data_IF_000522781735
#
_entry.id   IF_000522781735
#
_cell.length_a   1.000
_cell.length_b   1.000
_cell.length_c   1.000
_cell.angle_alpha   90.00
_cell.angle_beta   90.00
_cell.angle_gamma   90.00
#
_symmetry.space_group_name_H-M   'P 1'
#
loop_
_entity.id
_entity.type
_entity.pdbx_description
1 polymer ?
#
# COMPACT_ATOMS: atom_id res chain seq x y z
N UNK A 1 -27.90 -39.49 37.80
CA UNK A 1 -26.69 -39.66 37.41
C UNK A 1 -26.08 -38.47 37.60
N UNK A 2 -25.79 -37.93 37.90
CA UNK A 2 -24.87 -35.88 38.13
C UNK A 2 -23.23 -36.83 36.89
N UNK A 3 -22.49 -35.87 37.36
CA UNK A 3 -21.47 -35.43 36.49
C UNK A 3 -21.05 -34.85 35.39
N UNK A 4 -20.53 -33.79 35.10
CA UNK A 4 -19.87 -32.80 35.83
C UNK A 4 -18.84 -31.59 34.90
N UNK A 5 -19.51 -30.51 35.40
CA UNK A 5 -19.28 -28.96 34.34
C UNK A 5 -17.97 -28.46 35.07
N UNK A 6 -16.81 -28.03 33.90
CA UNK A 6 -15.84 -27.60 34.30
C UNK A 6 -14.56 -27.88 35.02
N UNK A 7 -13.08 -27.26 34.68
CA UNK A 7 -12.74 -26.03 34.79
C UNK A 7 -11.87 -25.68 33.50
N UNK A 8 -12.26 -24.27 32.72
CA UNK A 8 -11.64 -23.69 32.15
C UNK A 8 -11.19 -22.31 32.43
N UNK A 9 -11.20 -21.85 33.50
CA UNK A 9 -11.24 -20.88 34.71
C UNK A 9 -10.24 -20.61 35.31
N UNK A 10 -9.62 -21.73 35.21
CA UNK A 10 -8.30 -21.23 35.76
C UNK A 10 -6.74 -20.72 35.67
N UNK A 11 -6.53 -20.35 34.18
CA UNK A 11 -5.86 -20.22 33.55
C UNK A 11 -5.53 -18.71 33.48
N UNK A 12 -6.96 -17.59 33.80
CA UNK A 12 -7.24 -16.36 33.67
C UNK A 12 -6.65 -15.98 34.87
N UNK A 13 -6.82 -16.43 36.32
CA UNK A 13 -6.26 -15.66 37.24
C UNK A 13 -4.76 -15.66 37.49
N UNK A 14 -4.05 -16.16 37.28
CA UNK A 14 -2.76 -16.08 36.92
C UNK A 14 -1.44 -15.11 36.66
N UNK A 15 -2.20 -14.84 35.66
CA UNK A 15 -1.62 -13.98 34.54
C UNK A 15 -1.55 -12.62 35.19
N UNK A 16 -2.73 -11.75 35.82
CA UNK A 16 -3.07 -10.46 36.36
C UNK A 16 -2.40 -10.80 37.98
N UNK A 17 -1.51 -11.76 38.50
CA UNK A 17 -0.82 -11.26 39.79
C UNK A 17 0.31 -10.94 39.87
N UNK A 18 1.03 -11.33 38.89
CA UNK A 18 2.65 -11.19 38.75
C UNK A 18 2.19 -9.66 38.13
N UNK A 19 1.77 -8.82 37.47
CA UNK A 19 1.60 -7.13 37.10
C UNK A 19 1.62 -6.43 38.50
N UNK A 20 1.78 -6.15 40.01
CA UNK A 20 0.89 -5.85 40.60
C UNK A 20 1.44 -5.55 42.09
N UNK A 21 3.00 -6.37 41.67
CA UNK A 21 3.89 -6.64 43.10
C UNK A 21 5.24 -5.82 42.23
N UNK A 22 5.40 -4.67 41.96
CA UNK A 22 6.68 -3.97 42.18
C UNK A 22 6.46 -2.31 42.69
N UNK A 23 5.19 -2.03 43.55
CA UNK A 23 5.32 -0.89 44.38
C UNK A 23 5.58 -0.87 45.72
N UNK A 24 6.74 -0.29 46.48
CA UNK A 24 6.82 -0.27 47.39
C UNK A 24 7.40 0.94 47.25
N UNK A 25 7.26 1.76 49.00
CA UNK A 25 7.53 3.05 48.45
C UNK A 25 9.29 3.27 49.80
N UNK A 26 9.69 4.67 49.63
CA UNK A 26 10.04 5.32 50.85
C UNK A 26 11.81 5.15 50.54
N UNK A 27 12.47 6.39 50.12
CA UNK A 27 13.20 6.72 51.19
C UNK A 27 13.67 8.12 51.00
N UNK A 28 13.56 9.09 52.01
CA UNK A 28 14.14 10.48 52.08
C UNK A 28 15.73 10.23 51.75
N UNK A 29 16.61 11.61 50.84
CA UNK A 29 17.40 12.38 51.30
C UNK A 29 17.75 13.04 50.34
N UNK A 30 18.54 14.34 50.89
CA UNK A 30 19.65 15.31 50.19
C UNK A 30 19.34 16.20 49.12
N UNK A 31 19.06 17.33 49.03
CA UNK A 31 19.13 18.53 48.76
C UNK A 31 20.69 18.36 49.03
N UNK A 32 20.86 19.02 46.91
CA UNK A 32 22.39 19.92 46.86
C UNK A 32 22.04 20.42 45.84
N UNK A 33 22.21 21.96 45.59
CA UNK A 33 21.76 22.93 45.18
C UNK A 33 22.40 22.77 43.63
N UNK A 34 21.75 23.34 42.49
CA UNK A 34 22.52 23.04 40.95
C UNK A 34 22.37 24.78 40.91
N UNK A 35 23.28 25.47 40.78
CA UNK A 35 23.47 26.61 40.22
C UNK A 35 22.59 27.24 38.50
N UNK A 36 21.94 28.00 38.26
CA UNK A 36 21.56 28.17 37.10
C UNK A 36 22.58 27.95 35.83
N UNK A 37 22.59 27.31 35.15
CA UNK A 37 23.49 27.00 33.99
C UNK A 37 23.35 28.35 33.10
N UNK A 38 24.17 29.08 32.70
CA UNK A 38 24.16 30.44 31.51
C UNK A 38 23.37 29.75 30.43
N UNK A 39 22.43 30.91 29.31
CA UNK A 39 22.27 30.95 28.48
C UNK A 39 22.92 30.08 27.44
N UNK A 40 22.03 29.25 27.01
CA UNK A 40 22.65 28.68 26.01
C UNK A 40 22.31 29.56 24.41
N UNK A 41 23.40 29.66 23.65
CA UNK A 41 23.09 30.14 22.76
C UNK A 41 22.45 29.36 21.60
N UNK A 42 21.49 30.57 21.19
CA UNK A 42 20.44 29.79 20.36
C UNK A 42 21.44 29.33 18.89
N UNK A 43 21.38 28.16 18.91
CA UNK A 43 22.34 27.61 17.03
C UNK A 43 21.67 28.62 15.99
N UNK A 44 22.75 29.01 15.33
CA UNK A 44 22.29 29.84 14.25
C UNK A 44 21.63 29.32 12.89
N UNK A 45 20.90 29.25 12.41
CA UNK A 45 20.02 28.58 11.59
C UNK A 45 20.98 28.63 10.39
N UNK A 46 21.46 27.67 9.94
CA UNK A 46 22.73 28.40 8.40
C UNK A 46 21.38 27.99 7.80
N UNK A 47 21.26 28.83 6.82
CA UNK A 47 20.41 28.55 5.49
C UNK A 47 20.15 27.45 5.00
N UNK A 48 19.50 26.71 4.49
CA UNK A 48 19.48 25.36 3.85
C UNK A 48 20.21 25.68 2.59
N UNK A 49 21.20 24.84 2.35
CA UNK A 49 21.59 24.90 0.99
C UNK A 49 21.19 24.77 0.08
N UNK A 50 20.52 25.35 -1.34
CA UNK A 50 20.26 25.03 -2.22
C UNK A 50 20.05 23.78 -2.75
N UNK A 51 18.72 23.24 -2.73
CA UNK A 51 19.13 21.50 -3.14
C UNK A 51 19.04 21.39 -4.15
N UNK A 52 20.04 20.25 -4.94
CA UNK A 52 20.16 20.52 -6.20
C UNK A 52 19.34 19.86 -7.25
N UNK A 53 19.30 20.31 -8.07
CA UNK A 53 17.90 20.30 -9.67
C UNK A 53 17.84 18.81 -9.21
N UNK A 54 16.04 18.35 -9.45
CA UNK A 54 15.91 17.17 -9.53
C UNK A 54 16.85 16.44 -10.84
N UNK A 55 16.70 15.04 -10.95
CA UNK A 55 17.34 14.83 -12.09
C UNK A 55 16.30 14.49 -13.39
N UNK A 56 16.83 14.87 -14.62
CA UNK A 56 15.65 14.51 -15.48
C UNK A 56 15.31 13.04 -15.68
N UNK A 57 14.03 13.15 -15.55
CA UNK A 57 12.93 11.71 -15.32
C UNK A 57 13.90 10.80 -15.40
N UNK A 58 13.90 9.89 -14.55
CA UNK A 58 14.68 8.74 -13.87
C UNK A 58 14.38 7.67 -15.47
N UNK A 59 15.12 7.04 -15.80
CA UNK A 59 14.62 5.78 -16.74
C UNK A 59 13.32 5.17 -16.21
N UNK A 60 12.26 4.19 -16.97
CA UNK A 60 11.53 3.74 -16.59
C UNK A 60 12.24 2.21 -15.91
N UNK A 61 11.87 1.69 -14.60
CA UNK A 61 11.61 0.56 -14.19
C UNK A 61 10.99 -0.75 -14.75
N UNK A 62 11.53 -1.53 -15.81
CA UNK A 62 11.17 -2.45 -16.22
C UNK A 62 11.07 -4.00 -15.18
N UNK A 63 10.10 -3.95 -14.68
CA UNK A 63 9.74 -5.46 -14.06
C UNK A 63 10.35 -6.90 -14.90
N UNK A 64 10.32 -6.88 -15.99
CA UNK A 64 10.96 -7.98 -16.95
C UNK A 64 12.48 -8.01 -16.40
N UNK A 65 12.79 -7.24 -16.31
CA UNK A 65 14.42 -6.92 -16.16
C UNK A 65 14.96 -7.39 -14.69
N UNK A 66 14.26 -7.45 -13.68
CA UNK A 66 14.49 -7.32 -12.25
C UNK A 66 14.60 -8.90 -11.81
N UNK A 67 14.29 -9.99 -12.65
CA UNK A 67 14.08 -11.58 -12.31
C UNK A 67 14.66 -12.24 -13.30
N UNK A 68 15.36 -13.36 -12.93
CA UNK A 68 16.03 -14.37 -13.32
C UNK A 68 15.35 -15.33 -14.24
N UNK A 69 14.33 -15.38 -13.86
CA UNK A 69 12.91 -16.03 -14.08
C UNK A 69 11.80 -15.12 -13.77
N UNK A 70 11.23 -15.10 -15.32
CA UNK A 70 10.04 -14.01 -15.18
C UNK A 70 8.87 -14.69 -14.33
N UNK A 71 8.54 -14.20 -12.88
CA UNK A 71 7.76 -14.65 -12.42
C UNK A 71 6.07 -14.54 -13.18
N UNK A 72 6.22 -13.38 -13.81
CA UNK A 72 4.87 -12.71 -14.66
C UNK A 72 4.49 -13.61 -15.71
N UNK A 73 5.53 -14.83 -16.68
CA UNK A 73 5.56 -15.34 -17.69
C UNK A 73 4.23 -16.50 -17.88
N UNK A 74 3.85 -17.13 -16.73
CA UNK A 74 2.97 -17.93 -16.69
C UNK A 74 1.66 -16.56 -16.78
N UNK A 75 1.61 -15.77 -16.39
CA UNK A 75 0.69 -14.72 -16.07
C UNK A 75 0.04 -14.24 -17.80
N UNK A 76 1.61 -13.73 -18.65
CA UNK A 76 1.35 -13.07 -19.69
C UNK A 76 0.85 -14.18 -20.14
N UNK A 77 1.27 -15.17 -20.56
CA UNK A 77 0.99 -16.69 -21.84
C UNK A 77 -1.13 -17.09 -21.14
N UNK A 78 -1.60 -16.52 -19.84
CA UNK A 78 -2.94 -16.85 -19.90
C UNK A 78 -3.49 -15.20 -20.31
N UNK A 79 -2.71 -13.85 -20.22
CA UNK A 79 -3.64 -13.04 -20.51
C UNK A 79 -3.09 -12.53 -21.90
N UNK A 80 -2.44 -13.01 -22.86
CA UNK A 80 -2.25 -13.21 -23.99
C UNK A 80 -3.26 -14.20 -25.23
N UNK A 81 -4.29 -14.70 -24.34
CA UNK A 81 -5.56 -14.80 -25.23
C UNK A 81 -6.51 -13.84 -25.11
N UNK A 82 -7.93 -14.48 -25.65
CA UNK A 82 -9.00 -13.60 -26.03
C UNK A 82 -9.82 -13.74 -24.16
N UNK A 83 -10.58 -12.73 -24.48
CA UNK A 83 -11.40 -12.87 -22.35
C UNK A 83 -12.07 -13.60 -22.45
N UNK A 84 -13.02 -14.14 -23.38
CA UNK A 84 -14.04 -15.19 -23.20
C UNK A 84 -12.95 -16.72 -23.39
N UNK A 85 -11.81 -16.82 -23.56
CA UNK A 85 -10.95 -17.86 -23.58
C UNK A 85 -10.39 -18.18 -22.06
N UNK A 86 -9.71 -17.34 -21.27
CA UNK A 86 -9.62 -17.18 -20.02
C UNK A 86 -9.96 -18.03 -19.21
N UNK A 87 -8.80 -18.90 -18.87
CA UNK A 87 -9.04 -20.25 -17.98
C UNK A 87 -9.10 -19.55 -16.45
N UNK A 88 -10.45 -18.72 -16.36
CA UNK A 88 -10.48 -18.87 -14.36
C UNK A 88 -9.69 -19.07 -13.66
N UNK A 89 -9.96 -20.36 -13.34
CA UNK A 89 -8.80 -21.41 -12.36
C UNK A 89 -7.91 -21.41 -12.99
N UNK A 90 -7.18 -21.06 -13.50
CA UNK A 90 -6.10 -21.25 -14.18
C UNK A 90 -5.17 -20.02 -13.79
N UNK A 91 -5.61 -18.62 -14.39
CA UNK A 91 -5.51 -17.31 -13.80
C UNK A 91 -5.41 -17.44 -12.05
N UNK A 92 -6.30 -17.89 -11.42
CA UNK A 92 -6.30 -17.71 -10.01
C UNK A 92 -5.08 -18.58 -9.34
N UNK A 93 -4.71 -20.24 -9.86
CA UNK A 93 -3.29 -20.47 -9.68
C UNK A 93 -2.27 -19.72 -9.97
N UNK A 94 -1.85 -19.00 -10.90
CA UNK A 94 -1.24 -18.63 -11.54
C UNK A 94 -1.02 -17.03 -10.44
N UNK A 95 -2.11 -16.49 -10.03
CA UNK A 95 -1.65 -15.45 -8.97
C UNK A 95 -1.59 -15.85 -8.14
N UNK A 96 -1.87 -16.97 -7.69
CA UNK A 96 -1.45 -17.80 -6.11
C UNK A 96 -0.07 -18.30 -6.57
N UNK A 97 0.21 -19.14 -7.31
CA UNK A 97 2.14 -19.52 -7.52
C UNK A 97 3.01 -17.74 -7.57
N UNK A 98 2.86 -16.64 -8.01
CA UNK A 98 3.02 -15.30 -7.99
C UNK A 98 3.10 -15.19 -6.53
N UNK A 99 2.02 -15.48 -5.56
CA UNK A 99 1.79 -15.26 -3.97
C UNK A 99 2.74 -16.18 -3.37
N UNK A 100 2.93 -17.82 -3.92
CA UNK A 100 3.69 -18.90 -3.09
C UNK A 100 5.29 -19.14 -2.91
N UNK A 101 5.81 -18.24 -4.35
CA UNK A 101 6.67 -18.57 -4.41
C UNK A 101 7.76 -16.85 -3.64
N UNK A 102 6.64 -15.85 -2.88
CA UNK A 102 7.44 -15.10 -2.27
C UNK A 102 7.32 -15.90 -0.54
N UNK A 103 8.28 -16.31 -0.21
CA UNK A 103 8.42 -16.26 1.37
C UNK A 103 8.18 -15.21 2.08
N UNK A 104 7.62 -14.62 3.01
CA UNK A 104 7.34 -13.64 3.34
C UNK A 104 8.17 -12.62 3.40
N UNK A 105 8.56 -11.90 2.41
CA UNK A 105 9.47 -11.16 1.56
C UNK A 105 10.78 -11.48 1.96
N UNK A 106 10.88 -12.75 1.59
CA UNK A 106 12.71 -13.40 1.67
C UNK A 106 13.13 -12.90 0.57
N UNK A 107 13.57 -11.90 0.37
CA UNK A 107 15.20 -11.03 -0.15
C UNK A 107 14.37 -11.09 -1.51
N UNK A 108 14.75 -11.40 -2.65
CA UNK A 108 14.58 -11.25 -3.71
C UNK A 108 14.15 -9.73 -4.32
N UNK A 109 12.83 -10.07 -4.64
CA UNK A 109 12.00 -8.61 -5.14
C UNK A 109 12.19 -7.37 -4.57
N UNK A 110 11.90 -7.42 -2.60
CA UNK A 110 12.18 -6.41 -1.48
C UNK A 110 13.81 -5.94 -1.48
N UNK A 111 14.60 -7.00 -1.77
CA UNK A 111 16.21 -7.10 -2.11
C UNK A 111 16.69 -6.44 -3.52
N UNK A 112 15.83 -6.36 -4.49
CA UNK A 112 16.17 -5.92 -5.86
C UNK A 112 15.72 -4.54 -5.63
N UNK A 113 14.04 -3.96 -4.62
CA UNK A 113 13.65 -2.76 -4.32
C UNK A 113 14.88 -2.07 -3.24
N UNK A 114 15.17 -2.63 -2.23
CA UNK A 114 16.13 -2.64 -1.51
C UNK A 114 17.66 -2.12 -1.96
N UNK A 115 18.29 -2.97 -2.64
CA UNK A 115 19.50 -2.89 -3.79
C UNK A 115 19.14 -1.47 -4.38
N UNK A 116 18.34 -1.66 -5.02
CA UNK A 116 17.48 -0.24 -5.96
C UNK A 116 17.56 1.18 -5.52
N UNK A 117 16.86 1.01 -3.67
CA UNK A 117 17.13 2.13 -2.89
C UNK A 117 18.11 2.63 -2.36
N UNK A 118 18.82 1.19 -1.79
CA UNK A 118 20.45 1.77 -1.04
C UNK A 118 21.59 1.93 -2.53
N UNK A 119 21.26 2.19 -3.72
CA UNK A 119 22.19 2.22 -5.05
C UNK A 119 22.79 3.25 -4.73
N UNK A 120 23.89 3.65 -4.76
CA UNK A 120 24.54 5.24 -5.03
C UNK A 120 23.58 6.01 -6.24
N UNK A 121 22.96 5.45 -6.80
CA UNK A 121 21.86 6.81 -7.57
C UNK A 121 20.72 6.51 -7.27
N UNK A 122 19.87 5.42 -6.09
CA UNK A 122 19.27 6.16 -5.11
C UNK A 122 19.16 6.81 -4.07
N UNK A 123 20.34 6.53 -3.57
CA UNK A 123 21.06 7.78 -2.81
C UNK A 123 21.13 9.28 -3.57
N UNK A 124 21.42 9.40 -4.79
CA UNK A 124 20.87 10.56 -5.38
C UNK A 124 19.89 10.68 -5.54
N UNK A 125 19.07 10.00 -6.36
CA UNK A 125 17.25 9.80 -6.45
C UNK A 125 16.82 9.96 -5.50
N UNK A 126 16.95 9.86 -4.03
CA UNK A 126 15.87 10.05 -2.74
C UNK A 126 16.82 11.25 -2.01
N UNK A 127 18.51 11.55 -3.04
CA UNK A 127 18.29 13.13 -2.09
C UNK A 127 17.66 14.00 -1.78
N UNK A 128 17.27 14.41 -3.04
CA UNK A 128 15.85 15.58 -3.46
C UNK A 128 14.94 15.40 -2.73
N UNK A 129 14.63 14.10 -2.21
CA UNK A 129 13.58 13.83 -0.96
C UNK A 129 13.69 14.26 0.10
N UNK A 130 14.87 13.81 0.45
CA UNK A 130 15.34 14.34 1.84
C UNK A 130 15.14 15.67 1.97
N UNK A 131 13.84 16.30 2.89
CA UNK A 131 14.13 17.67 3.48
C UNK A 131 13.09 18.00 2.77
N UNK A 132 11.84 17.64 1.90
CA UNK A 132 10.92 18.63 0.96
C UNK A 132 9.35 18.12 1.54
N UNK A 133 8.55 18.80 1.30
CA UNK A 133 7.12 18.87 1.69
C UNK A 133 6.53 17.40 0.83
N UNK A 134 7.05 17.30 -0.26
CA UNK A 134 7.01 16.39 -0.65
C UNK A 134 7.09 14.92 -0.60
N UNK A 135 8.02 14.60 0.15
CA UNK A 135 8.45 13.27 1.03
C UNK A 135 7.10 13.14 2.13
N UNK A 136 7.41 14.11 2.81
CA UNK A 136 6.10 14.50 4.20
C UNK A 136 5.18 13.93 3.56
N UNK A 137 4.32 14.23 2.39
CA UNK A 137 3.33 14.04 1.90
C UNK A 137 3.21 12.74 1.33
N UNK A 138 4.18 12.21 0.96
CA UNK A 138 4.05 10.79 0.60
C UNK A 138 4.12 9.56 1.40
N UNK A 139 4.91 10.00 2.14
CA UNK A 139 5.23 9.12 3.76
C UNK A 139 3.51 9.23 4.57
N UNK A 140 2.74 10.70 4.79
CA UNK A 140 1.66 10.94 4.87
C UNK A 140 0.29 10.10 4.28
N UNK A 141 0.76 9.99 2.75
CA UNK A 141 -0.52 9.14 2.19
C UNK A 141 -0.48 7.64 2.38
N UNK A 142 0.96 7.14 2.48
CA UNK A 142 0.88 5.42 3.04
C UNK A 142 0.41 5.08 4.41
N UNK A 143 0.98 6.33 5.78
CA UNK A 143 1.25 5.56 6.43
C UNK A 143 -0.69 6.20 7.38
N UNK A 144 -1.25 7.17 6.71
CA UNK A 144 -2.61 7.49 7.12
C UNK A 144 -3.30 6.87 6.69
N UNK A 145 -2.80 5.54 5.82
CA UNK A 145 -3.74 4.58 4.90
C UNK A 145 -3.92 3.65 5.73
N UNK A 146 -3.36 3.23 7.24
CA UNK A 146 -3.84 2.25 8.15
C UNK A 146 -4.93 2.31 9.38
N UNK A 147 -6.17 2.61 8.76
CA UNK A 147 -7.67 2.29 9.22
C UNK A 147 -7.94 3.78 9.85
N UNK A 148 -7.63 5.15 9.70
CA UNK A 148 -8.39 6.21 10.56
C UNK A 148 -9.29 6.21 9.07
N UNK A 149 -10.85 6.17 9.10
CA UNK A 149 -11.86 6.28 8.51
C UNK A 149 -12.10 8.15 8.04
N UNK A 150 -10.88 8.67 8.70
CA UNK A 150 -10.61 10.45 8.37
C UNK A 150 -9.56 10.73 8.30
N UNK A 151 -8.59 9.73 7.38
CA UNK A 151 -7.00 10.03 7.15
C UNK A 151 -6.86 10.75 5.35
N UNK A 152 -6.14 11.66 5.39
CA UNK A 152 -5.89 13.33 4.51
C UNK A 152 -6.18 12.06 2.78
N UNK A 153 -5.56 11.24 3.00
CA UNK A 153 -5.39 10.44 1.29
C UNK A 153 -6.87 9.88 1.01
N UNK A 154 -7.70 9.19 2.37
CA UNK A 154 -9.41 8.91 1.87
C UNK A 154 -9.93 10.07 1.44
N UNK A 155 -10.17 11.23 1.91
CA UNK A 155 -10.54 12.66 2.07
C UNK A 155 -10.08 13.73 0.51
N UNK A 156 -9.17 13.14 0.00
CA UNK A 156 -8.87 13.70 -1.01
C UNK A 156 -8.92 12.69 -2.02
N UNK A 157 -8.87 11.48 -2.00
CA UNK A 157 -9.55 10.51 -3.35
C UNK A 157 -11.23 10.75 -3.05
N UNK A 158 -11.94 10.63 -1.77
CA UNK A 158 -13.11 10.98 -2.20
C UNK A 158 -13.74 12.11 -2.89
N UNK A 159 -13.12 13.17 -2.35
CA UNK A 159 -13.47 14.43 -2.98
C UNK A 159 -13.24 14.68 -4.68
N UNK A 160 -11.89 13.79 -4.75
CA UNK A 160 -11.09 13.80 -6.42
C UNK A 160 -12.34 12.82 -7.18
N UNK A 161 -13.02 12.14 -6.83
CA UNK A 161 -14.07 11.51 -7.32
C UNK A 161 -15.44 12.01 -7.52
N UNK A 162 -15.93 12.98 -6.42
CA UNK A 162 -16.98 13.19 -6.44
C UNK A 162 -16.85 14.64 -7.12
N UNK A 163 -15.68 15.11 -7.44
CA UNK A 163 -15.57 16.45 -8.65
C UNK A 163 -16.03 17.54 -7.43
N UNK A 164 -15.63 17.30 -6.10
CA UNK A 164 -16.38 18.44 -5.07
C UNK A 164 -14.23 19.38 -5.12
N UNK A 165 -15.02 20.39 -4.84
CA UNK A 165 -13.96 21.40 -4.71
C UNK A 165 -13.22 21.07 -3.67
N UNK A 166 -11.67 21.26 -3.57
CA UNK A 166 -10.79 21.22 -2.40
C UNK A 166 -10.37 22.30 -1.59
N UNK A 167 -10.26 21.82 -0.33
CA UNK A 167 -10.09 23.86 -0.02
C UNK A 167 -8.46 23.80 -0.11
N UNK A 168 -7.74 24.58 0.18
CA UNK A 168 -6.44 25.51 0.13
C UNK A 168 -5.45 24.05 0.31
N UNK A 169 -5.85 23.58 1.67
CA UNK A 169 -4.53 22.55 2.22
C UNK A 169 -5.10 21.40 1.85
N UNK A 170 -6.12 20.87 1.13
CA UNK A 170 -6.31 19.63 0.12
C UNK A 170 -5.60 19.88 -1.21
N UNK A 171 -5.82 20.75 -1.33
CA UNK A 171 -5.44 20.98 -2.85
C UNK A 171 -3.26 21.18 -3.08
N UNK A 172 -3.65 21.57 -2.13
CA UNK A 172 -1.55 21.50 -1.48
C UNK A 172 -1.40 20.12 -1.22
N UNK A 173 -1.94 19.70 -0.82
CA UNK A 173 -1.57 18.03 -0.60
C UNK A 173 -1.69 16.92 -1.82
N UNK A 174 -2.24 17.55 -2.63
CA UNK A 174 -2.86 16.78 -4.03
C UNK A 174 -1.45 16.99 -4.46
N UNK A 175 -1.21 18.48 -4.93
CA UNK A 175 -0.61 19.11 -5.63
C UNK A 175 1.02 18.47 -5.55
N UNK A 176 1.27 18.37 -3.93
CA UNK A 176 2.52 18.13 -3.72
C UNK A 176 2.84 16.24 -4.02
N UNK A 177 1.90 15.62 -3.73
CA UNK A 177 1.96 14.21 -4.02
C UNK A 177 1.93 14.20 -5.49
N UNK A 178 1.32 14.71 -6.21
CA UNK A 178 1.50 15.02 -7.63
C UNK A 178 2.78 15.06 -7.70
N UNK A 179 3.38 16.19 -7.42
CA UNK A 179 4.80 16.59 -7.92
C UNK A 179 5.87 15.88 -7.56
N UNK A 180 5.82 15.27 -6.03
CA UNK A 180 6.68 14.11 -5.70
C UNK A 180 6.30 12.48 -6.71
N UNK A 181 5.38 12.56 -7.09
CA UNK A 181 5.48 11.18 -7.97
C UNK A 181 5.76 11.40 -9.73
N UNK A 182 5.42 12.70 -9.50
CA UNK A 182 6.55 12.91 -11.01
C UNK A 182 7.72 12.55 -11.06
N UNK A 183 8.23 12.97 -9.77
CA UNK A 183 9.99 12.47 -9.98
C UNK A 183 10.33 10.87 -9.21
N UNK A 184 9.22 10.97 -8.95
CA UNK A 184 10.24 8.96 -9.06
C UNK A 184 10.12 8.80 -10.58
N UNK A 185 10.81 7.42 -10.70
CA UNK A 185 10.98 6.38 -11.88
C UNK A 185 9.72 5.65 -12.02
N UNK A 186 8.96 6.16 -13.05
CA UNK A 186 7.71 5.06 -13.49
C UNK A 186 8.32 3.52 -13.64
N UNK A 187 7.57 2.43 -13.13
CA UNK A 187 7.76 1.66 -13.25
C UNK A 187 6.47 0.75 -14.47
N UNK A 188 7.02 0.32 -15.26
CA UNK A 188 6.45 -1.08 -15.86
C UNK A 188 6.22 -2.40 -16.08
N UNK A 189 5.15 -2.78 -16.07
CA UNK A 189 4.36 -3.97 -15.42
C UNK A 189 3.57 -4.36 -15.29
N UNK A 190 3.41 -5.27 -14.06
CA UNK A 190 2.14 -5.77 -13.53
C UNK A 190 2.22 -5.40 -12.06
N UNK A 191 1.02 -4.57 -11.69
CA UNK A 191 0.66 -4.50 -10.22
C UNK A 191 -0.89 -4.85 -10.11
N UNK A 192 -1.00 -4.90 -8.74
CA UNK A 192 -2.47 -5.66 -8.23
C UNK A 192 -2.74 -4.68 -7.30
N UNK A 193 -4.76 -4.67 -7.05
CA UNK A 193 -5.27 -3.86 -6.37
C UNK A 193 -6.71 -4.67 -5.70
N UNK A 194 -6.91 -4.67 -4.45
CA UNK A 194 -8.02 -5.27 -3.68
C UNK A 194 -8.52 -4.14 -3.70
N UNK A 195 -10.37 -4.34 -3.33
CA UNK A 195 -11.30 -3.58 -2.90
C UNK A 195 -12.69 -4.77 -2.75
N UNK A 196 -13.34 -4.20 -2.09
CA UNK A 196 -14.60 -4.47 -2.29
C UNK A 196 -15.44 -3.55 -2.60
N UNK A 197 -16.45 -3.43 -3.00
CA UNK A 197 -17.53 -2.80 -3.99
C UNK A 197 -18.78 -3.61 -3.99
N UNK A 198 -19.99 -2.63 -4.25
CA UNK A 198 -20.90 -2.73 -4.93
C UNK A 198 -20.97 -3.50 -5.98
N UNK A 199 -21.18 -4.84 -6.54
CA UNK A 199 -21.65 -5.43 -7.41
C UNK A 199 -21.84 -4.83 -9.06
N UNK A 200 -23.11 -3.77 -8.72
CA UNK A 200 -23.86 -3.14 -9.89
C UNK A 200 -22.77 -2.10 -10.22
N UNK A 201 -22.09 -1.51 -9.80
CA UNK A 201 -21.12 -0.44 -9.97
C UNK A 201 -20.18 -1.51 -10.85
N UNK A 202 -19.65 -2.52 -10.39
CA UNK A 202 -18.34 -3.14 -11.02
C UNK A 202 -18.36 -3.59 -12.29
N UNK A 203 -20.20 -4.13 -12.65
CA UNK A 203 -20.58 -4.34 -13.79
C UNK A 203 -20.20 -3.39 -14.86
N UNK A 204 -21.34 -2.34 -14.12
CA UNK A 204 -21.28 -0.82 -14.72
C UNK A 204 -19.92 -0.26 -15.77
N UNK A 205 -18.89 -0.08 -14.28
CA UNK A 205 -17.53 0.55 -15.00
C UNK A 205 -16.71 -0.04 -15.43
N UNK A 206 -16.50 -1.62 -14.91
CA UNK A 206 -15.52 -2.59 -15.74
C UNK A 206 -16.21 -3.50 -16.73
N UNK A 207 -17.21 -2.98 -17.38
CA UNK A 207 -17.31 -4.08 -19.05
C UNK A 207 -16.36 -4.15 -19.80
N UNK A 208 -15.72 -4.90 -20.12
CA UNK A 208 -14.86 -5.10 -21.57
C UNK A 208 -14.35 -4.41 -22.44
N UNK A 209 -13.51 -3.50 -22.76
CA UNK A 209 -13.02 -2.64 -23.94
C UNK A 209 -13.49 -1.10 -22.88
N UNK A 210 -14.78 -1.24 -22.23
CA UNK A 210 -14.44 0.05 -21.51
C UNK A 210 -13.20 1.02 -20.93
N UNK A 211 -13.02 2.61 -20.94
CA UNK A 211 -12.06 3.05 -20.33
C UNK A 211 -12.65 3.21 -18.95
N UNK A 212 -11.94 3.21 -18.21
CA UNK A 212 -12.00 3.57 -16.73
C UNK A 212 -10.85 4.61 -16.49
N UNK A 213 -11.71 6.23 -16.14
CA UNK A 213 -10.45 7.32 -15.22
C UNK A 213 -10.73 7.06 -13.65
N UNK A 214 -9.68 6.35 -13.13
CA UNK A 214 -9.95 6.89 -11.59
C UNK A 214 -9.25 8.26 -11.72
N UNK A 215 -10.51 8.85 -10.95
CA UNK A 215 -10.37 10.72 -10.48
C UNK A 215 -9.23 10.76 -9.57
N UNK A 216 -9.30 9.37 -8.33
CA UNK A 216 -8.33 9.60 -7.11
C UNK A 216 -7.19 9.01 -7.83
N UNK A 217 -6.31 9.05 -6.97
CA UNK A 217 -4.97 8.12 -7.08
C UNK A 217 -5.13 6.50 -6.71
N UNK A 218 -4.64 5.91 -7.39
CA UNK A 218 -4.74 4.55 -7.27
C UNK A 218 -3.73 3.59 -6.74
N UNK A 219 -3.95 3.44 -5.45
CA UNK A 219 -2.93 2.37 -4.84
C UNK A 219 -3.17 0.80 -5.68
N UNK A 220 -1.76 0.68 -5.94
CA UNK A 220 -1.83 -1.00 -6.12
C UNK A 220 -0.55 -1.39 -5.41
N UNK A 221 -0.51 -2.86 -5.52
CA UNK A 221 0.83 -3.43 -4.48
C UNK A 221 1.68 -4.16 -5.77
N UNK A 222 3.12 -4.18 -5.92
CA UNK A 222 3.83 -5.30 -7.19
C UNK A 222 3.88 -6.69 -6.30
N UNK A 223 2.71 -6.71 -4.68
CA UNK A 223 2.78 -8.10 -4.46
C UNK A 223 1.30 -8.76 -4.56
N UNK A 224 0.73 -9.65 -4.77
CA UNK A 224 -0.78 -9.70 -5.19
C UNK A 224 -1.29 -10.48 -4.07
N UNK A 225 -0.22 -10.67 -2.98
CA UNK A 225 -0.88 -11.04 -1.67
C UNK A 225 -1.28 -9.91 -0.79
N UNK A 226 -0.86 -8.38 -1.17
CA UNK A 226 -1.02 -7.38 -0.31
C UNK A 226 -2.37 -7.10 -1.06
N UNK A 227 -2.31 -6.83 -2.55
CA UNK A 227 -4.16 -6.96 -3.08
C UNK A 227 -4.84 -7.50 -2.68
N UNK A 228 -4.67 -9.07 -2.13
CA UNK A 228 -5.90 -10.05 -2.19
C UNK A 228 -6.03 -9.95 -0.23
N UNK A 229 -5.10 -9.33 0.15
CA UNK A 229 -5.57 -8.97 1.76
C UNK A 229 -6.61 -7.89 1.74
N UNK A 230 -6.41 -6.76 0.55
CA UNK A 230 -7.10 -5.91 0.74
C UNK A 230 -9.04 -6.03 0.47
N UNK A 231 -8.59 -7.35 -1.12
CA UNK A 231 -9.90 -7.87 -1.20
C UNK A 231 -10.81 -8.73 -0.39
N UNK A 232 -10.06 -9.26 0.93
CA UNK A 232 -10.34 -9.95 1.92
C UNK A 232 -9.85 -9.60 2.77
N UNK A 233 -10.54 -8.01 3.24
CA UNK A 233 -10.11 -7.48 4.85
C UNK A 233 -10.28 -7.94 6.01
N UNK A 234 -9.91 -8.53 6.88
CA UNK A 234 -9.98 -9.18 8.63
C UNK A 234 -11.26 -8.86 9.07
N UNK A 235 -12.15 -9.00 10.07
CA UNK A 235 -12.71 -8.61 10.71
C UNK A 235 -11.92 -7.82 11.96
N UNK A 236 -11.05 -8.34 12.26
CA UNK A 236 -10.17 -7.30 13.30
C UNK A 236 -8.51 -8.30 13.47
N UNK A 237 -7.53 -7.37 14.12
CA UNK A 237 -6.11 -7.69 13.90
C UNK A 237 -6.24 -9.11 14.73
N UNK A 238 -7.49 -9.35 16.09
CA UNK A 238 -7.04 -10.94 16.83
C UNK A 238 -7.75 -11.85 15.53
N UNK A 239 -8.91 -11.37 15.16
CA UNK A 239 -10.00 -12.44 14.17
C UNK A 239 -9.40 -12.78 13.22
N UNK A 240 -9.16 -13.98 12.79
CA UNK A 240 -8.38 -14.72 11.67
C UNK A 240 -9.64 -14.39 10.86
N UNK A 241 -10.70 -14.54 10.74
CA UNK A 241 -11.80 -14.66 9.64
C UNK A 241 -12.16 -13.56 8.91
N UNK A 242 -12.40 -13.35 7.52
CA UNK A 242 -12.51 -12.37 6.59
C UNK A 242 -14.45 -11.79 7.11
N UNK A 243 -14.20 -10.63 6.70
CA UNK A 243 -15.22 -9.66 7.11
C UNK A 243 -16.43 -10.27 5.77
N UNK A 244 -17.42 -10.40 6.60
CA UNK A 244 -18.43 -11.09 5.59
C UNK A 244 -18.90 -9.43 4.69
N UNK A 245 -19.20 -10.02 3.20
CA UNK A 245 -19.42 -9.01 2.15
C UNK A 245 -21.10 -8.46 2.81
N UNK A 246 -21.35 -7.08 2.52
CA UNK A 246 -22.52 -6.73 2.74
C UNK A 246 -23.62 -6.67 1.57
N UNK A 247 -24.82 -6.48 1.68
CA UNK A 247 -25.60 -7.00 0.29
C UNK A 247 -25.24 -6.26 -0.90
N UNK A 248 -24.94 -7.07 -1.93
CA UNK A 248 -24.71 -6.95 -3.24
C UNK A 248 -23.52 -6.54 -3.53
N UNK A 249 -22.35 -6.50 -2.15
CA UNK A 249 -20.96 -6.41 -2.48
C UNK A 249 -20.41 -7.98 -3.04
N UNK A 250 -19.49 -7.24 -3.63
CA UNK A 250 -18.27 -8.10 -4.33
C UNK A 250 -16.67 -7.80 -3.92
N UNK A 251 -15.78 -8.76 -3.79
CA UNK A 251 -14.56 -8.42 -3.65
C UNK A 251 -13.98 -8.46 -5.26
N UNK A 252 -12.99 -7.04 -5.25
CA UNK A 252 -12.85 -6.99 -7.06
C UNK A 252 -11.22 -7.46 -6.45
N UNK A 253 -10.55 -8.29 -7.44
CA UNK A 253 -9.19 -8.02 -7.52
C UNK A 253 -8.87 -7.89 -8.94
N UNK A 254 -7.84 -6.52 -8.85
CA UNK A 254 -7.41 -5.96 -10.24
C UNK A 254 -6.08 -6.47 -10.54
N UNK A 255 -5.83 -7.12 -11.78
CA UNK A 255 -4.48 -6.81 -12.57
C UNK A 255 -3.96 -5.93 -13.47
N UNK A 256 -3.09 -4.77 -13.45
CA UNK A 256 -2.89 -3.70 -13.90
C UNK A 256 -1.51 -4.13 -14.72
N UNK A 257 -1.54 -3.80 -16.01
CA UNK A 257 -0.82 -4.12 -16.60
C UNK A 257 -0.43 -2.22 -16.71
N UNK A 258 0.40 -1.67 -16.40
CA UNK A 258 0.81 0.04 -16.43
C UNK A 258 1.88 -0.14 -16.84
N UNK A 259 2.55 1.05 -17.06
CA UNK A 259 3.71 1.93 -17.74
C UNK A 259 4.13 2.99 -16.45
N UNK A 260 3.02 3.67 -15.77
CA UNK A 260 3.22 4.98 -15.08
C UNK A 260 3.06 4.96 -13.64
N UNK A 261 2.96 3.69 -12.87
CA UNK A 261 2.91 3.72 -11.36
C UNK A 261 3.63 3.79 -11.37
N UNK A 262 4.03 4.45 -9.34
CA UNK A 262 5.72 5.14 -8.52
C UNK A 262 5.50 4.20 -7.78
N UNK A 263 6.64 3.45 -7.67
CA UNK A 263 6.78 2.56 -6.42
C UNK A 263 6.80 3.67 -5.11
N UNK A 264 6.17 3.71 -4.04
CA UNK A 264 6.29 4.54 -3.11
C UNK A 264 6.27 3.88 -1.67
N UNK A 265 6.60 2.22 -1.34
CA UNK A 265 7.08 1.46 -0.70
C UNK A 265 8.08 2.01 -0.10
N UNK A 266 9.30 2.52 -0.65
CA UNK A 266 10.27 3.06 -0.02
C UNK A 266 10.40 4.08 1.03
N UNK A 267 9.02 5.23 0.91
CA UNK A 267 8.89 5.82 1.92
C UNK A 267 8.17 5.50 3.03
N UNK A 268 7.96 4.17 2.82
CA UNK A 268 6.64 3.92 4.03
C UNK A 268 7.47 2.76 5.27
N UNK A 269 6.80 3.12 6.60
CA UNK A 269 7.25 1.94 7.22
C UNK A 269 6.97 0.47 7.00
N UNK A 270 5.89 0.26 5.96
CA UNK A 270 5.23 -0.89 5.75
C UNK A 270 6.00 -0.90 4.26
N UNK A 271 7.03 -1.18 4.55
CA UNK A 271 7.61 -1.10 2.93
C UNK A 271 7.31 -2.70 2.13
N UNK A 272 6.85 -3.36 3.07
CA UNK A 272 6.44 -4.82 2.87
C UNK A 272 5.13 -4.82 1.65
N UNK A 273 4.27 -3.97 1.88
CA UNK A 273 3.46 -3.39 0.95
C UNK A 273 3.79 -4.18 -0.24
N UNK A 274 4.76 -3.18 -1.12
CA UNK A 274 5.01 -3.00 -1.95
C UNK A 274 4.50 -2.25 -2.99
N UNK A 275 4.02 -1.14 -2.20
CA UNK A 275 3.00 0.08 -2.68
C UNK A 275 3.56 0.63 -3.95
N UNK A 276 2.76 0.75 -5.14
CA UNK A 276 2.91 1.62 -6.23
C UNK A 276 1.66 2.29 -6.72
N UNK A 277 1.75 3.63 -6.79
CA UNK A 277 0.66 4.39 -7.03
C UNK A 277 0.71 5.15 -8.26
N UNK A 278 -0.52 4.66 -9.28
CA UNK A 278 -0.38 5.60 -10.22
C UNK A 278 -1.09 7.22 -9.80
N UNK A 279 -0.57 8.49 -10.71
CA UNK A 279 -1.11 9.42 -10.25
C UNK A 279 -2.68 9.54 -10.99
N UNK A 280 -3.36 10.63 -10.37
CA UNK A 280 -4.63 10.83 -10.48
C UNK A 280 -5.24 10.83 -11.76
N UNK A 281 -6.44 10.68 -12.31
CA UNK A 281 -6.83 10.46 -13.25
C UNK A 281 -6.50 9.73 -14.66
N UNK A 282 -5.88 8.63 -13.48
CA UNK A 282 -4.77 7.51 -14.31
C UNK A 282 -6.09 6.75 -15.40
N UNK A 283 -5.56 6.16 -16.55
CA UNK A 283 -6.25 5.70 -17.58
C UNK A 283 -6.33 4.46 -17.73
N UNK A 284 -7.49 3.43 -17.55
CA UNK A 284 -7.12 2.23 -17.69
C UNK A 284 -8.46 1.99 -18.64
N UNK A 285 -7.57 0.86 -19.59
CA UNK A 285 -8.94 0.11 -20.40
C UNK A 285 -9.20 -1.60 -19.98
N UNK A 286 -10.46 -1.58 -19.93
CA UNK A 286 -10.86 -3.28 -19.35
C UNK A 286 -10.74 -3.98 -19.98
N UNK A 287 -9.78 -5.17 -20.04
CA UNK A 287 -9.51 -6.10 -20.87
C UNK A 287 -10.39 -7.19 -20.81
N UNK A 288 -10.32 -7.77 -19.60
CA UNK A 288 -11.29 -8.88 -19.34
C UNK A 288 -12.05 -8.22 -17.79
N UNK A 289 -13.28 -9.24 -17.56
CA UNK A 289 -13.61 -9.35 -16.29
C UNK A 289 -14.47 -10.35 -15.99
N UNK A 290 -14.18 -11.07 -14.85
CA UNK A 290 -14.60 -12.60 -14.29
C UNK A 290 -15.73 -12.72 -14.52
N UNK A 291 -16.56 -13.79 -14.31
CA UNK A 291 -18.01 -14.08 -13.72
C UNK A 291 -17.54 -14.07 -11.92
N UNK A 292 -18.31 -13.87 -11.43
CA UNK A 292 -17.75 -14.33 -9.50
C UNK A 292 -17.44 -15.61 -9.48
N UNK A 293 -16.24 -15.92 -8.55
CA UNK A 293 -15.95 -16.64 -8.74
C UNK A 293 -16.22 -17.40 -7.32
N UNK A 294 -15.82 -18.77 -7.04
CA UNK A 294 -16.12 -19.70 -5.52
C UNK A 294 -15.68 -18.79 -4.83
N UNK A 295 -14.45 -17.94 -4.56
CA UNK A 295 -14.14 -17.50 -3.41
C UNK A 295 -15.10 -15.76 -3.26
N UNK A 296 -15.96 -16.10 -3.88
CA UNK A 296 -16.51 -14.26 -4.21
C UNK A 296 -16.14 -13.11 -5.05
N UNK A 297 -15.09 -13.83 -5.18
CA UNK A 297 -13.72 -12.58 -6.19
C UNK A 297 -14.77 -12.40 -7.41
N UNK A 298 -14.20 -11.43 -8.16
CA UNK A 298 -14.27 -10.47 -9.21
C UNK A 298 -12.67 -10.69 -9.80
N UNK A 299 -12.21 -11.00 -11.12
CA UNK A 299 -11.02 -10.66 -11.54
C UNK A 299 -11.59 -9.48 -12.75
N UNK A 300 -10.17 -8.19 -12.39
CA UNK A 300 -10.63 -7.11 -13.24
C UNK A 300 -9.35 -6.88 -14.15
N UNK A 301 -9.02 -7.31 -15.64
CA UNK A 301 -7.84 -6.99 -15.95
C UNK A 301 -7.73 -5.87 -16.61
N UNK A 302 -6.87 -4.71 -16.34
CA UNK A 302 -6.69 -3.29 -16.72
C UNK A 302 -5.48 -3.40 -17.51
N UNK A 303 -5.47 -2.37 -18.36
CA UNK A 303 -4.03 -2.06 -18.77
C UNK A 303 -4.15 -0.17 -19.33
N UNK A 304 -3.39 0.06 -18.68
CA UNK A 304 -2.65 1.30 -18.92
C UNK A 304 -2.61 2.08 -20.06
N UNK A 305 -3.52 3.60 -20.58
CA UNK A 305 -3.62 3.88 -21.51
C UNK A 305 -2.47 5.05 -22.02
#
# INVERSE_FOLDING_TARGET
>A
MHYLRLPILTFIALSLALLLKTITPGNDAQAQGRKPNSEAEKPKLEKPAALPAAPNASSPIELKSLAATNPYEKLNKILAVKSDAIAWSEFKAALVELNISIPPISSALSTEMWKLAQAPEAAKRLAWVKGTEHVVTVNRYVEESHGVEDSTFLKANRALRAGTALDESMQKYVNNLDGALKKLPPLVGYSFRGAVLKEEAVLKDYAEGKTVIEKGFTSSSLNPSTAYAYAFPKESGFFRAVKPLADGEVRVLYVIQGKSSRPVSYFSEFWAEAEALFMNGAEFTVKAISPRQDDGCRYVILEEK
#
